data_IF_358425023528
#
_entry.id   IF_358425023528
#
_cell.length_a   1.000
_cell.length_b   1.000
_cell.length_c   1.000
_cell.angle_alpha   90.00
_cell.angle_beta   90.00
_cell.angle_gamma   90.00
#
_symmetry.space_group_name_H-M   'P 1'
#
loop_
_entity.id
_entity.type
_entity.pdbx_description
1 polymer ?
#
# COMPACT_ATOMS: atom_id res chain seq x y z
N UNK A 1 51.15 9.09 67.58
CA UNK A 1 50.19 9.26 66.79
C UNK A 1 50.08 9.61 65.72
N UNK A 2 49.62 8.44 64.56
CA UNK A 2 49.79 8.59 63.06
C UNK A 2 48.54 9.59 62.30
N UNK A 3 49.10 10.39 61.45
CA UNK A 3 48.63 11.47 60.79
C UNK A 3 47.38 10.81 59.89
N UNK A 4 46.03 11.22 60.03
CA UNK A 4 45.13 10.38 58.98
C UNK A 4 44.78 11.26 57.54
N UNK A 5 45.17 11.06 56.30
CA UNK A 5 45.19 11.01 55.39
C UNK A 5 43.72 11.53 54.16
N UNK A 6 43.80 12.85 53.88
CA UNK A 6 42.23 12.78 53.66
C UNK A 6 42.16 12.69 52.05
N UNK A 7 43.15 12.18 50.89
CA UNK A 7 42.83 12.40 50.30
C UNK A 7 43.06 10.84 49.16
N UNK A 8 41.48 10.19 49.36
CA UNK A 8 40.75 8.92 48.27
C UNK A 8 40.03 9.64 47.12
N UNK A 9 40.76 9.15 46.31
CA UNK A 9 39.91 9.85 44.88
C UNK A 9 38.86 9.31 44.75
N UNK A 10 37.78 10.03 44.98
CA UNK A 10 36.31 9.63 44.81
C UNK A 10 35.83 9.36 43.46
N UNK A 11 35.26 8.01 43.53
CA UNK A 11 34.96 7.42 42.31
C UNK A 11 33.75 7.43 41.50
N UNK A 12 33.93 9.40 41.52
CA UNK A 12 32.24 9.54 41.50
C UNK A 12 32.14 9.50 39.74
N UNK A 13 33.24 10.25 38.86
CA UNK A 13 33.26 9.69 37.61
C UNK A 13 32.82 8.80 36.87
N UNK A 14 33.26 7.81 37.74
CA UNK A 14 33.01 6.26 37.19
C UNK A 14 31.56 5.84 37.19
N UNK A 15 30.84 6.58 38.83
CA UNK A 15 29.47 6.07 38.57
C UNK A 15 28.70 7.21 38.00
N UNK A 16 29.26 8.27 37.78
CA UNK A 16 28.32 8.88 36.33
C UNK A 16 28.36 8.51 35.10
N UNK A 17 29.32 7.73 34.61
CA UNK A 17 29.55 7.06 33.41
C UNK A 17 28.47 6.09 33.58
N UNK A 18 28.47 5.10 34.77
CA UNK A 18 27.44 3.91 34.29
C UNK A 18 26.40 4.37 34.37
N UNK A 19 25.98 5.55 35.08
CA UNK A 19 24.62 6.06 35.42
C UNK A 19 23.95 6.49 33.81
N UNK A 20 25.12 7.29 33.14
CA UNK A 20 24.57 7.79 31.41
C UNK A 20 24.56 6.33 30.53
N UNK A 21 25.53 5.76 30.54
CA UNK A 21 25.31 3.99 29.88
C UNK A 21 24.10 3.86 29.96
N UNK A 22 23.73 3.28 31.33
CA UNK A 22 21.79 3.18 32.03
C UNK A 22 20.86 3.63 31.15
N UNK A 23 21.06 5.01 31.10
CA UNK A 23 19.98 5.48 30.82
C UNK A 23 19.77 5.50 29.40
N UNK A 24 21.34 5.84 28.28
CA UNK A 24 21.18 5.58 27.08
C UNK A 24 20.77 3.72 26.66
N UNK A 25 20.99 3.28 27.22
CA UNK A 25 20.47 1.80 27.11
C UNK A 25 18.99 1.58 27.21
N UNK A 26 18.39 2.32 28.37
CA UNK A 26 17.19 2.59 28.98
C UNK A 26 15.94 3.55 27.08
N UNK A 27 16.93 4.50 27.22
CA UNK A 27 16.57 5.12 26.12
C UNK A 27 16.41 4.25 25.03
N UNK A 28 17.09 3.40 24.24
CA UNK A 28 17.71 2.31 23.46
C UNK A 28 16.54 1.20 23.35
N UNK A 29 16.25 0.74 24.82
CA UNK A 29 15.58 0.02 24.89
C UNK A 29 14.26 0.09 24.41
N UNK A 30 13.97 1.61 24.73
CA UNK A 30 12.39 2.05 24.68
C UNK A 30 12.25 2.18 23.11
N UNK A 31 13.63 2.85 22.25
CA UNK A 31 13.23 3.08 21.05
C UNK A 31 13.07 1.93 20.00
N UNK A 32 13.67 0.67 20.41
CA UNK A 32 13.36 -0.83 19.63
C UNK A 32 12.70 -1.62 20.47
N UNK A 33 11.78 -1.45 21.41
CA UNK A 33 11.28 -2.61 22.33
C UNK A 33 9.31 -2.55 22.33
N UNK A 34 9.64 -1.01 22.26
CA UNK A 34 7.56 -0.05 22.11
C UNK A 34 7.79 -0.66 21.15
N UNK A 35 6.41 -0.76 21.13
CA UNK A 35 5.10 -0.98 20.02
C UNK A 35 4.88 0.09 18.85
N UNK A 36 5.71 1.25 19.11
CA UNK A 36 5.37 2.47 18.28
C UNK A 36 7.04 3.22 17.87
N UNK A 37 8.14 2.08 17.71
CA UNK A 37 9.15 2.58 16.78
C UNK A 37 8.79 3.17 15.27
N UNK A 38 9.75 4.21 15.34
CA UNK A 38 9.23 5.16 13.89
C UNK A 38 8.71 3.81 12.38
N UNK A 39 9.58 2.97 12.76
CA UNK A 39 9.26 1.98 11.58
C UNK A 39 7.99 1.43 11.85
N UNK A 40 6.94 1.27 12.96
CA UNK A 40 6.11 0.84 12.68
C UNK A 40 5.10 2.38 12.31
N UNK A 41 5.04 3.60 12.56
CA UNK A 41 4.67 4.69 12.35
C UNK A 41 4.90 5.02 10.67
N UNK A 42 6.34 4.64 9.91
CA UNK A 42 6.39 4.60 8.57
C UNK A 42 5.14 3.47 7.91
N UNK A 43 5.29 2.42 8.37
CA UNK A 43 4.60 1.05 8.03
C UNK A 43 2.86 1.32 8.03
N UNK A 44 2.30 2.11 8.68
CA UNK A 44 1.30 2.41 8.52
C UNK A 44 0.80 3.97 7.81
N UNK A 45 1.47 4.53 7.70
CA UNK A 45 1.62 5.50 6.71
C UNK A 45 1.44 5.22 5.41
N UNK A 46 2.81 3.98 5.06
CA UNK A 46 2.31 3.71 3.55
C UNK A 46 1.25 2.77 3.49
N UNK A 47 0.77 1.86 4.42
CA UNK A 47 -0.41 1.05 4.34
C UNK A 47 -1.71 2.23 3.77
N UNK A 48 -1.64 3.56 4.74
CA UNK A 48 -2.83 4.40 4.41
C UNK A 48 -2.77 4.57 3.30
N UNK A 49 -1.53 5.20 2.34
CA UNK A 49 -0.86 5.72 0.70
C UNK A 49 -1.49 4.82 0.06
N UNK A 50 -1.11 3.43 0.47
CA UNK A 50 -1.74 2.34 -0.46
C UNK A 50 -3.06 2.21 -0.57
N UNK A 51 -3.69 1.88 0.51
CA UNK A 51 -5.43 1.58 0.48
C UNK A 51 -5.86 2.95 -0.61
N UNK A 52 -5.12 4.28 0.18
CA UNK A 52 -6.26 5.37 -0.63
C UNK A 52 -5.54 5.39 -1.91
N UNK A 53 -4.51 5.27 -2.42
CA UNK A 53 -4.49 4.86 -3.69
C UNK A 53 -5.25 3.73 -4.89
N UNK A 54 -5.38 2.95 -3.91
CA UNK A 54 -6.66 1.72 -3.94
C UNK A 54 -8.05 2.24 -4.19
N UNK A 55 -8.57 2.81 -3.17
CA UNK A 55 -9.97 3.68 -3.07
C UNK A 55 -9.89 4.31 -4.43
N UNK A 56 -9.15 5.21 -4.88
CA UNK A 56 -9.00 5.92 -5.53
C UNK A 56 -8.79 5.57 -7.20
N UNK A 57 -8.31 4.24 -7.55
CA UNK A 57 -8.07 3.30 -8.50
C UNK A 57 -9.79 2.72 -8.94
N UNK A 58 -10.24 1.90 -7.64
CA UNK A 58 -11.55 1.27 -8.18
C UNK A 58 -12.63 2.08 -8.27
N UNK A 59 -12.83 3.32 -7.44
CA UNK A 59 -13.75 4.76 -8.07
C UNK A 59 -13.61 4.70 -9.80
N UNK A 60 -12.10 5.05 -10.04
CA UNK A 60 -12.25 5.27 -11.16
C UNK A 60 -12.41 4.14 -12.12
N UNK A 61 -12.34 2.89 -12.18
CA UNK A 61 -13.16 1.71 -12.57
C UNK A 61 -14.35 2.04 -12.32
N UNK A 62 -15.24 2.11 -11.12
CA UNK A 62 -16.51 2.10 -11.00
C UNK A 62 -17.15 3.22 -11.89
N UNK A 63 -16.86 4.58 -11.94
CA UNK A 63 -16.99 5.73 -13.14
C UNK A 63 -17.40 4.85 -14.39
N UNK A 64 -15.68 4.83 -15.12
CA UNK A 64 -16.09 4.02 -16.96
C UNK A 64 -16.56 3.11 -16.91
N UNK A 65 -17.34 2.13 -15.82
CA UNK A 65 -17.56 0.57 -15.74
C UNK A 65 -19.16 1.20 -15.56
N UNK A 66 -19.96 2.36 -15.00
CA UNK A 66 -21.13 3.36 -15.05
C UNK A 66 -21.68 4.10 -16.08
N UNK A 67 -20.31 4.64 -16.69
CA UNK A 67 -20.39 5.34 -18.20
C UNK A 67 -20.72 4.24 -19.12
N UNK A 68 -19.99 2.85 -19.24
CA UNK A 68 -20.36 1.40 -19.88
C UNK A 68 -21.90 0.97 -19.71
N UNK A 69 -22.12 0.87 -18.58
CA UNK A 69 -23.39 0.29 -18.23
C UNK A 69 -24.72 1.18 -18.84
N UNK A 70 -24.73 2.53 -18.50
CA UNK A 70 -25.14 3.56 -19.49
C UNK A 70 -25.53 3.68 -20.67
N UNK A 71 -24.37 3.64 -21.97
CA UNK A 71 -23.96 3.09 -23.22
C UNK A 71 -24.40 2.01 -23.44
N UNK A 72 -24.59 0.90 -22.75
CA UNK A 72 -24.90 -0.48 -23.15
C UNK A 72 -26.81 -0.43 -22.84
N UNK A 73 -27.31 0.50 -22.04
CA UNK A 73 -28.72 0.92 -21.36
C UNK A 73 -29.35 1.56 -22.22
N UNK A 74 -28.73 2.70 -22.76
CA UNK A 74 -29.10 4.12 -23.77
C UNK A 74 -29.13 3.63 -25.46
N UNK A 75 -28.11 2.75 -25.51
CA UNK A 75 -27.65 2.28 -27.08
C UNK A 75 -27.75 1.30 -27.71
N UNK A 76 -29.32 0.67 -28.22
CA UNK A 76 -29.44 -0.56 -28.39
C UNK A 76 -28.19 -0.56 -29.58
N UNK A 77 -27.93 0.21 -30.75
CA UNK A 77 -26.37 0.03 -31.56
C UNK A 77 -25.33 -0.50 -31.12
N UNK A 78 -25.15 0.01 -29.53
CA UNK A 78 -23.78 -0.56 -29.06
C UNK A 78 -24.19 -1.98 -28.88
N UNK A 79 -25.21 -2.55 -28.00
CA UNK A 79 -25.48 -3.21 -27.72
C UNK A 79 -25.18 -4.66 -29.04
N UNK A 80 -25.96 -4.35 -30.11
CA UNK A 80 -25.81 -4.95 -31.19
C UNK A 80 -24.60 -5.27 -31.75
N UNK A 81 -24.11 -4.26 -31.72
CA UNK A 81 -22.39 -3.99 -32.29
C UNK A 81 -21.48 -5.45 -31.41
N UNK A 82 -21.76 -5.01 -29.93
CA UNK A 82 -21.41 -6.42 -28.76
C UNK A 82 -21.77 -7.61 -29.37
N UNK A 83 -22.84 -7.96 -29.73
CA UNK A 83 -23.28 -9.04 -30.19
C UNK A 83 -23.21 -10.05 -30.80
N UNK A 84 -23.18 -8.89 -32.31
CA UNK A 84 -22.03 -9.43 -33.84
C UNK A 84 -21.07 -9.43 -33.20
N UNK A 85 -20.32 -9.02 -32.64
CA UNK A 85 -18.43 -9.09 -32.58
C UNK A 85 -17.73 -10.04 -31.78
N UNK A 86 -18.85 -9.81 -30.83
CA UNK A 86 -17.56 -10.95 -29.35
C UNK A 86 -18.50 -12.18 -29.20
N UNK A 87 -20.16 -12.51 -29.80
CA UNK A 87 -20.94 -13.76 -29.33
C UNK A 87 -21.27 -13.85 -31.12
N UNK A 88 -20.69 -13.48 -32.15
CA UNK A 88 -21.89 -13.85 -32.87
C UNK A 88 -23.20 -14.08 -32.71
N UNK A 89 -23.77 -13.01 -32.15
CA UNK A 89 -25.22 -13.06 -32.08
C UNK A 89 -25.79 -12.11 -33.03
N UNK A 90 -26.43 -12.52 -33.95
CA UNK A 90 -27.63 -11.35 -34.63
C UNK A 90 -29.75 -11.85 -34.08
N UNK A 91 -30.12 -10.92 -35.29
CA UNK A 91 -31.64 -11.33 -34.68
C UNK A 91 -32.18 -12.71 -35.47
N UNK A 92 -33.02 -13.13 -35.29
CA UNK A 92 -33.42 -14.45 -36.25
C UNK A 92 -33.47 -14.28 -37.40
N UNK A 93 -33.92 -13.10 -37.77
CA UNK A 93 -33.59 -12.76 -39.83
C UNK A 93 -32.31 -12.51 -40.01
N UNK A 94 -30.97 -12.21 -39.65
CA UNK A 94 -30.03 -11.75 -39.54
C UNK A 94 -28.79 -12.95 -39.93
N UNK A 95 -28.23 -13.20 -40.99
CA UNK A 95 -27.02 -13.61 -40.92
C UNK A 95 -25.67 -13.40 -40.88
N UNK A 96 -24.77 -13.47 -39.59
CA UNK A 96 -23.63 -13.28 -39.02
C UNK A 96 -22.67 -13.65 -40.21
N UNK A 97 -22.01 -12.92 -41.50
CA UNK A 97 -20.67 -12.88 -42.04
C UNK A 97 -19.51 -12.64 -41.35
N UNK A 98 -18.80 -13.82 -40.57
CA UNK A 98 -17.17 -13.79 -40.37
C UNK A 98 -16.64 -14.04 -41.15
N UNK A 99 -15.98 -12.64 -42.11
CA UNK A 99 -14.52 -13.32 -42.68
C UNK A 99 -13.55 -13.16 -41.87
N UNK A 100 -12.77 -15.11 -42.28
CA UNK A 100 -11.80 -15.46 -42.24
C UNK A 100 -10.60 -15.66 -43.06
N UNK A 101 -9.39 -14.58 -43.52
CA UNK A 101 -8.44 -14.86 -44.43
C UNK A 101 -8.15 -16.25 -44.33
N UNK A 102 -7.67 -16.92 -45.08
CA UNK A 102 -7.29 -18.14 -45.37
C UNK A 102 -5.39 -17.41 -45.44
N UNK A 103 -4.60 -17.69 -44.77
CA UNK A 103 -3.04 -17.87 -45.59
C UNK A 103 -2.76 -18.72 -46.30
N UNK A 104 -2.77 -18.29 -47.90
CA UNK A 104 -2.24 -19.43 -48.50
C UNK A 104 -0.95 -19.68 -49.15
N UNK A 105 -0.78 -21.00 -47.88
CA UNK A 105 0.22 -21.54 -48.26
C UNK A 105 0.73 -22.54 -48.89
#
# INVERSE_FOLDING_TARGET
MSPSNPNSPTNNRKSAWVILIGFILFLSYLYIGGDYGLLEHYRQHKKKQALAAEIDALRGEQDSLRVLIERLRSDSSYIGKIAREKYNMGYSDEEILRVIYKETQ
#
